data_IF_161827915971
#
_entry.id   IF_161827915971
#
_cell.length_a   1.000
_cell.length_b   1.000
_cell.length_c   1.000
_cell.angle_alpha   90.00
_cell.angle_beta   90.00
_cell.angle_gamma   90.00
#
_symmetry.space_group_name_H-M   'P 1'
#
loop_
_entity.id
_entity.type
_entity.pdbx_description
1 polymer ?
#
# COMPACT_ATOMS: atom_id res chain seq x y z
N UNK A 1 5.87 -17.51 14.22
CA UNK A 1 6.74 -16.27 14.25
C UNK A 1 8.18 -16.65 15.67
N UNK A 2 9.18 -16.71 13.98
CA UNK A 2 10.24 -16.80 15.02
C UNK A 2 10.53 -15.27 15.37
N UNK A 3 11.26 -15.10 16.34
CA UNK A 3 11.81 -13.61 16.78
C UNK A 3 12.36 -13.18 15.41
N UNK A 4 12.59 -12.13 14.95
CA UNK A 4 13.90 -11.82 13.72
C UNK A 4 15.77 -12.09 14.50
N UNK A 5 16.00 -12.51 13.86
CA UNK A 5 17.38 -12.30 14.49
C UNK A 5 18.15 -11.47 14.80
N UNK A 6 18.53 -10.97 16.09
CA UNK A 6 19.17 -9.35 16.10
C UNK A 6 20.25 -9.23 15.94
N UNK A 7 21.12 -10.36 14.97
CA UNK A 7 22.03 -10.06 13.93
C UNK A 7 21.62 -9.27 12.40
N UNK A 8 20.24 -9.87 12.23
CA UNK A 8 19.91 -9.64 10.98
C UNK A 8 18.93 -7.97 10.81
N UNK A 9 18.35 -7.72 11.86
CA UNK A 9 17.92 -6.80 12.20
C UNK A 9 18.72 -5.51 12.84
N UNK A 10 20.07 -5.66 13.13
CA UNK A 10 21.42 -4.65 13.77
C UNK A 10 21.89 -4.53 12.12
N UNK A 11 21.60 -5.58 11.11
CA UNK A 11 22.53 -5.02 9.58
C UNK A 11 21.58 -4.86 8.93
N UNK A 12 20.32 -4.65 8.92
CA UNK A 12 19.27 -4.04 8.34
C UNK A 12 19.56 -2.36 8.73
N UNK A 13 19.43 -2.21 10.14
CA UNK A 13 19.43 -0.67 10.50
C UNK A 13 21.07 0.13 10.41
N UNK A 14 21.98 -1.27 10.20
CA UNK A 14 23.08 -0.11 9.36
C UNK A 14 23.06 0.00 7.92
N UNK A 15 22.00 -0.68 7.21
CA UNK A 15 21.83 -0.54 5.70
C UNK A 15 21.02 0.34 5.63
N UNK A 16 20.06 0.97 6.80
CA UNK A 16 19.60 1.95 6.20
C UNK A 16 19.78 2.94 6.83
N UNK A 17 20.94 3.44 7.88
CA UNK A 17 21.78 4.56 7.82
C UNK A 17 22.45 4.62 7.13
N UNK A 18 23.48 3.83 7.03
CA UNK A 18 24.54 4.11 5.07
C UNK A 18 23.65 4.63 3.91
N UNK A 19 22.06 4.46 4.09
CA UNK A 19 21.36 5.60 2.69
C UNK A 19 20.45 6.79 3.37
N UNK A 20 20.87 6.80 4.53
CA UNK A 20 20.53 8.33 5.39
C UNK A 20 19.33 8.14 6.03
N UNK A 21 18.58 7.59 6.61
CA UNK A 21 17.64 6.98 6.95
C UNK A 21 18.17 6.98 8.73
N UNK A 22 17.87 7.82 10.17
CA UNK A 22 18.28 7.72 10.94
C UNK A 22 18.07 6.53 11.43
N UNK A 23 17.47 5.35 11.51
CA UNK A 23 16.41 3.77 11.94
C UNK A 23 16.06 3.24 10.74
N UNK A 24 15.77 1.34 10.95
CA UNK A 24 15.23 0.85 10.60
C UNK A 24 13.30 1.28 10.47
N UNK A 25 13.30 1.47 11.68
CA UNK A 25 11.62 1.95 11.58
C UNK A 25 11.54 3.55 10.86
N UNK A 26 12.34 4.16 10.68
CA UNK A 26 11.83 5.25 10.07
C UNK A 26 12.05 4.50 8.48
N UNK A 27 13.07 3.86 7.38
CA UNK A 27 12.55 3.40 6.55
C UNK A 27 11.35 2.83 6.29
N UNK A 28 10.61 1.63 7.27
CA UNK A 28 9.38 1.44 7.12
C UNK A 28 8.36 1.76 7.18
N UNK A 29 8.44 3.38 8.17
CA UNK A 29 8.00 4.21 7.81
C UNK A 29 7.34 4.96 6.43
N UNK A 30 8.42 5.17 6.01
CA UNK A 30 8.70 5.46 4.42
C UNK A 30 7.78 5.05 2.98
N UNK A 31 8.48 3.35 3.79
CA UNK A 31 8.27 2.57 2.80
C UNK A 31 6.38 2.10 3.09
N UNK A 32 6.03 2.07 4.15
CA UNK A 32 4.71 2.26 4.24
C UNK A 32 3.87 3.30 3.65
N UNK A 33 4.59 4.24 3.58
CA UNK A 33 3.68 5.79 3.05
C UNK A 33 3.93 5.56 1.38
N UNK A 34 5.17 4.93 0.84
CA UNK A 34 4.92 4.30 -0.13
C UNK A 34 3.92 3.70 -1.04
N UNK A 35 3.51 2.65 -0.32
CA UNK A 35 3.14 1.73 -0.59
C UNK A 35 1.79 2.08 -0.53
N UNK A 36 1.21 2.84 0.22
CA UNK A 36 -0.43 3.43 0.53
C UNK A 36 -0.36 4.18 -0.47
N UNK A 37 0.50 4.66 -0.76
CA UNK A 37 0.63 5.99 -2.39
C UNK A 37 0.33 5.25 -3.40
N UNK A 38 1.10 3.90 -3.69
CA UNK A 38 1.40 3.27 -4.86
C UNK A 38 -0.14 2.56 -4.66
N UNK A 39 -0.81 2.01 -4.03
CA UNK A 39 -1.97 1.41 -3.56
C UNK A 39 -3.11 2.29 -4.39
N UNK A 40 -3.34 3.66 -3.95
CA UNK A 40 -3.84 4.59 -4.65
C UNK A 40 -4.23 5.50 -6.01
N UNK A 41 -2.76 4.54 -6.87
CA UNK A 41 -2.48 4.93 -8.60
C UNK A 41 -3.00 3.88 -9.17
N UNK A 42 -3.96 4.64 -9.46
CA UNK A 42 -4.27 3.93 -11.16
C UNK A 42 -3.64 3.49 -11.91
N UNK A 43 -3.15 1.70 -12.45
CA UNK A 43 -1.83 1.75 -13.31
C UNK A 43 -2.16 1.79 -14.28
N UNK A 44 -3.42 2.07 -14.98
CA UNK A 44 -3.51 2.18 -16.11
C UNK A 44 -3.85 4.14 -16.71
N UNK A 45 -4.33 4.71 -15.78
CA UNK A 45 -3.90 6.22 -16.06
C UNK A 45 -3.29 7.42 -15.00
N UNK A 46 -2.02 6.16 -14.30
CA UNK A 46 -1.26 7.36 -13.69
C UNK A 46 -2.19 7.98 -12.75
N UNK A 47 -3.58 7.89 -12.25
CA UNK A 47 -3.80 8.69 -11.37
C UNK A 47 -3.60 8.46 -9.73
N UNK A 48 -3.78 9.35 -9.27
CA UNK A 48 -3.76 9.17 -7.62
C UNK A 48 -5.25 9.33 -7.43
N UNK A 49 -6.03 8.55 -6.30
CA UNK A 49 -7.18 8.70 -5.61
C UNK A 49 -6.76 8.79 -4.12
N UNK A 50 -7.04 9.74 -3.19
CA UNK A 50 -7.00 9.46 -1.80
C UNK A 50 -7.68 8.33 -1.42
N UNK A 51 -7.06 7.12 -0.46
CA UNK A 51 -7.32 5.95 -0.10
C UNK A 51 -9.56 6.13 0.51
N UNK A 52 -9.52 7.04 1.23
CA UNK A 52 -11.05 7.36 1.24
C UNK A 52 -11.93 7.56 0.34
N UNK A 53 -11.16 8.12 -0.59
CA UNK A 53 -12.43 8.63 -2.03
C UNK A 53 -12.52 7.51 -2.94
N UNK A 54 -11.00 6.69 -3.07
CA UNK A 54 -11.13 5.03 -3.85
C UNK A 54 -12.34 4.49 -3.19
N UNK A 55 -12.15 4.23 -1.83
CA UNK A 55 -13.03 2.97 -1.07
C UNK A 55 -14.47 3.74 -1.14
N UNK A 56 -14.85 4.95 -1.07
CA UNK A 56 -16.81 5.59 -1.11
C UNK A 56 -16.76 5.22 -2.98
N UNK A 57 -15.73 5.18 -3.87
CA UNK A 57 -16.02 5.31 -5.72
C UNK A 57 -16.13 3.73 -5.89
N UNK A 58 -15.43 2.51 -4.73
CA UNK A 58 -15.84 1.18 -4.71
C UNK A 58 -16.83 0.84 -4.49
N UNK A 59 -17.35 1.69 -3.11
CA UNK A 59 -18.89 1.39 -2.58
C UNK A 59 -19.80 1.68 -3.60
N UNK A 60 -19.56 3.02 -4.34
CA UNK A 60 -20.78 3.24 -5.83
C UNK A 60 -20.52 1.91 -6.52
N UNK A 61 -19.47 1.72 -6.99
CA UNK A 61 -19.57 1.08 -8.38
C UNK A 61 -19.99 -0.70 -7.86
N UNK A 62 -20.09 -1.15 -6.72
CA UNK A 62 -20.18 -2.49 -6.24
C UNK A 62 -21.67 -2.23 -5.98
N UNK A 63 -22.17 -0.95 -5.55
CA UNK A 63 -23.91 -0.78 -5.26
C UNK A 63 -24.49 -1.18 -6.90
N UNK A 64 -23.73 -0.46 -7.44
CA UNK A 64 -24.51 -0.26 -9.09
C UNK A 64 -23.55 -1.65 -10.20
N UNK A 65 -22.85 -2.18 -9.56
CA UNK A 65 -22.65 -3.25 -9.99
C UNK A 65 -23.83 -4.66 -10.27
N UNK A 66 -24.42 -5.25 -11.46
CA UNK A 66 -25.48 -6.12 -11.52
C UNK A 66 -25.31 -7.58 -11.81
N UNK A 67 -23.48 -7.52 -12.15
CA UNK A 67 -22.97 -8.86 -12.30
C UNK A 67 -22.74 -9.60 -10.98
N UNK A 68 -22.19 -9.08 -9.69
CA UNK A 68 -22.15 -9.47 -8.75
C UNK A 68 -23.43 -9.92 -8.02
N UNK A 69 -23.26 -11.55 -7.39
CA UNK A 69 -24.39 -11.78 -6.72
C UNK A 69 -24.61 -11.16 -5.41
N UNK A 70 -26.02 -11.17 -5.24
CA UNK A 70 -26.22 -10.07 -3.42
C UNK A 70 -25.43 -10.58 -2.58
N UNK A 71 -25.13 -11.66 -1.81
CA UNK A 71 -24.00 -12.27 -0.88
C UNK A 71 -23.32 -11.86 -1.10
N UNK A 72 -22.35 -11.72 -2.60
CA UNK A 72 -20.76 -11.20 -2.46
C UNK A 72 -20.98 -9.67 -2.47
N UNK A 73 -21.93 -9.21 -3.23
CA UNK A 73 -22.15 -7.89 -2.95
C UNK A 73 -22.33 -7.10 -1.28
N UNK A 74 -22.89 -8.01 -0.72
CA UNK A 74 -23.23 -7.46 0.88
C UNK A 74 -22.19 -7.76 1.45
N UNK A 75 -21.55 -8.91 1.41
CA UNK A 75 -19.60 -8.94 2.16
C UNK A 75 -18.87 -8.03 1.60
N UNK A 76 -18.83 -7.80 0.49
CA UNK A 76 -18.03 -6.45 0.35
C UNK A 76 -17.92 -5.28 0.56
N UNK A 77 -19.53 -4.65 0.20
CA UNK A 77 -19.71 -3.48 0.93
C UNK A 77 -19.78 -3.64 2.11
N UNK A 78 -19.82 -4.75 3.28
CA UNK A 78 -19.70 -4.44 4.63
C UNK A 78 -17.93 -4.48 5.51
N UNK A 79 -17.15 -5.04 4.10
CA UNK A 79 -15.96 -4.87 4.02
C UNK A 79 -15.29 -3.69 3.74
N UNK A 80 -16.02 -2.80 2.87
CA UNK A 80 -15.05 -2.10 2.13
C UNK A 80 -15.70 -0.54 3.18
N UNK A 81 -17.32 -0.61 4.20
CA UNK A 81 -17.43 0.44 4.62
C UNK A 81 -16.28 -0.05 5.76
N UNK A 82 -16.07 -1.05 6.50
CA UNK A 82 -15.10 -1.21 7.54
C UNK A 82 -13.90 -0.33 7.28
N UNK A 83 -13.28 -0.81 5.74
CA UNK A 83 -12.34 -0.28 5.54
C UNK A 83 -12.10 1.33 5.58
N UNK A 84 -13.56 1.82 4.67
CA UNK A 84 -13.90 3.44 5.30
C UNK A 84 -13.75 4.36 6.58
N UNK A 85 -14.00 3.32 7.33
CA UNK A 85 -13.60 3.83 8.55
C UNK A 85 -12.82 3.80 9.42
N UNK A 86 -11.43 3.07 8.79
CA UNK A 86 -10.03 3.13 9.64
C UNK A 86 -9.10 3.66 8.19
N UNK A 87 -9.58 4.18 6.77
CA UNK A 87 -9.10 5.02 6.13
C UNK A 87 -8.63 6.33 6.35
N UNK A 88 -7.23 6.30 6.84
CA UNK A 88 -6.64 7.54 6.62
C UNK A 88 -6.27 8.57 4.71
N UNK A 89 -6.29 9.67 4.96
CA UNK A 89 -5.67 10.59 3.84
C UNK A 89 -4.34 10.24 4.00
N UNK A 90 -4.03 10.51 2.97
CA UNK A 90 -1.90 10.44 2.90
C UNK A 90 -1.53 11.63 3.14
N UNK A 91 -0.60 11.42 4.79
CA UNK A 91 -0.18 12.49 5.62
C UNK A 91 1.14 13.12 4.97
N UNK A 92 1.64 12.78 3.88
CA UNK A 92 2.97 13.13 3.38
C UNK A 92 2.27 13.18 2.16
N UNK A 93 1.94 14.75 1.49
CA UNK A 93 1.11 14.67 0.21
C UNK A 93 1.91 14.96 -0.43
N UNK A 94 3.08 15.91 -0.52
CA UNK A 94 4.05 15.96 -1.25
C UNK A 94 4.52 14.79 -1.81
N UNK A 95 4.65 13.30 -1.18
CA UNK A 95 5.21 12.50 -1.77
C UNK A 95 4.70 11.74 -3.05
N UNK A 96 3.46 12.43 -3.05
CA UNK A 96 2.57 11.40 -3.79
C UNK A 96 2.91 12.01 -5.45
N UNK A 97 3.54 13.36 -5.78
CA UNK A 97 3.72 13.82 -6.79
C UNK A 97 5.66 12.62 -7.27
N UNK A 98 6.49 12.47 -6.10
CA UNK A 98 7.75 11.91 -6.18
C UNK A 98 7.36 10.13 -6.43
N UNK A 99 6.31 9.61 -6.09
CA UNK A 99 5.98 8.34 -5.97
C UNK A 99 5.26 8.47 -7.43
N UNK A 100 3.97 9.17 -8.30
CA UNK A 100 3.89 9.43 -9.55
C UNK A 100 5.19 9.56 -10.72
N UNK A 101 5.64 9.99 -10.22
CA UNK A 101 7.34 10.15 -11.32
C UNK A 101 7.81 8.94 -10.90
N UNK A 102 8.11 8.56 -10.30
CA UNK A 102 8.98 7.00 -10.39
C UNK A 102 7.73 5.69 -10.57
N UNK A 103 6.94 5.71 -10.42
CA UNK A 103 5.66 4.39 -10.40
C UNK A 103 6.47 3.68 -11.08
N UNK A 104 6.40 3.45 -12.39
CA UNK A 104 7.38 2.53 -13.41
C UNK A 104 8.61 1.64 -12.68
N UNK A 105 9.07 2.26 -12.45
CA UNK A 105 10.55 2.09 -11.47
C UNK A 105 10.06 1.23 -9.98
N UNK A 106 9.10 1.69 -9.24
CA UNK A 106 8.61 1.03 -8.04
C UNK A 106 7.74 0.05 -8.03
N UNK A 107 6.58 0.03 -9.41
CA UNK A 107 6.05 -1.27 -9.28
C UNK A 107 6.55 -2.19 -9.49
N UNK A 108 7.44 -3.31 -10.23
CA UNK A 108 8.18 -3.66 -9.95
C UNK A 108 8.81 -4.21 -8.81
N UNK A 109 9.74 -3.50 -8.00
CA UNK A 109 9.50 -3.86 -7.10
C UNK A 109 8.73 -4.14 -5.98
N UNK A 110 7.91 -3.38 -5.83
CA UNK A 110 6.91 -3.37 -4.31
C UNK A 110 6.26 -5.13 -4.85
N UNK A 111 6.03 -5.34 -6.11
CA UNK A 111 5.32 -7.07 -6.52
C UNK A 111 6.72 -7.91 -5.53
N UNK A 112 8.02 -7.76 -6.13
CA UNK A 112 8.71 -8.21 -5.33
C UNK A 112 8.63 -8.64 -3.95
N UNK A 113 8.12 -7.63 -3.37
CA UNK A 113 8.54 -7.49 -1.98
C UNK A 113 6.83 -8.07 -1.56
N UNK A 114 5.48 -8.50 -2.05
CA UNK A 114 4.60 -8.75 -1.62
C UNK A 114 4.98 -10.31 -1.24
N UNK A 115 4.78 -11.02 -0.10
CA UNK A 115 5.01 -11.91 0.98
C UNK A 115 4.36 -13.02 0.37
N UNK A 116 3.24 -12.99 -0.63
CA UNK A 116 2.22 -14.38 -1.43
C UNK A 116 3.26 -14.60 -2.72
N UNK A 117 4.29 -13.56 -3.22
CA UNK A 117 4.94 -13.91 -4.79
C UNK A 117 6.56 -13.86 -4.22
N UNK A 118 7.08 -13.97 -3.03
CA UNK A 118 8.03 -14.59 -3.22
C UNK A 118 8.53 -16.10 -3.38
N UNK A 119 9.28 -16.55 -4.16
CA UNK A 119 9.63 -18.13 -4.33
C UNK A 119 9.97 -18.86 -2.97
N UNK A 120 8.95 -19.65 -2.68
CA UNK A 120 9.50 -20.13 -1.37
C UNK A 120 10.90 -20.68 -1.32
N UNK A 121 11.30 -20.08 -0.41
CA UNK A 121 13.08 -20.96 -0.49
C UNK A 121 13.20 -22.00 0.15
#
# INVERSE_FOLDING_TARGET
DKPEDPKVEAQAAAVAKKNGFASLAQYDDVLVNITMIMSGIDPQTKKFTEPPEQIKNEIVALKADKSVPEAEKKEGLTQLEAALKNARPIQFKENIALVLKYFDQLAPIMQEQDPKMRPAD
#
